data_IF_933185266005
#
_entry.id   IF_933185266005
#
_cell.length_a   1.000
_cell.length_b   1.000
_cell.length_c   1.000
_cell.angle_alpha   90.00
_cell.angle_beta   90.00
_cell.angle_gamma   90.00
#
_symmetry.space_group_name_H-M   'P 1'
#
loop_
_entity.id
_entity.type
_entity.pdbx_description
1 polymer ?
#
# COMPACT_ATOMS: atom_id res chain seq x y z
N UNK A 1 -20.79 -10.07 13.97
CA UNK A 1 -20.05 -11.31 14.44
C UNK A 1 -18.51 -11.19 14.09
N UNK A 2 -17.95 -11.35 15.05
CA UNK A 2 -16.21 -10.77 15.11
C UNK A 2 -16.17 -12.36 14.47
N UNK A 3 -15.53 -11.29 13.28
CA UNK A 3 -14.56 -12.86 12.46
C UNK A 3 -13.08 -12.92 12.68
N UNK A 4 -12.74 -14.22 12.67
CA UNK A 4 -11.11 -14.44 13.30
C UNK A 4 -10.49 -13.82 12.29
N UNK A 5 -9.18 -12.66 12.31
CA UNK A 5 -8.82 -12.05 11.43
C UNK A 5 -7.61 -13.07 11.06
N UNK A 6 -7.55 -13.96 11.58
CA UNK A 6 -6.26 -15.11 10.78
C UNK A 6 -7.06 -16.03 9.85
N UNK A 7 -8.30 -16.38 9.81
CA UNK A 7 -9.36 -17.30 8.84
C UNK A 7 -9.32 -16.41 8.02
N UNK A 8 -9.91 -14.95 7.86
CA UNK A 8 -10.20 -13.31 6.92
C UNK A 8 -8.92 -14.01 6.23
N UNK A 9 -7.57 -13.39 6.77
CA UNK A 9 -6.31 -13.68 6.18
C UNK A 9 -5.79 -14.94 5.28
N UNK A 10 -6.26 -15.74 5.82
CA UNK A 10 -6.32 -17.43 5.32
C UNK A 10 -7.38 -17.64 3.75
N UNK A 11 -8.39 -17.31 3.83
CA UNK A 11 -9.02 -17.37 3.24
C UNK A 11 -8.49 -16.00 1.61
N UNK A 12 -8.70 -14.75 2.41
CA UNK A 12 -8.01 -13.62 1.15
C UNK A 12 -6.40 -14.44 0.26
N UNK A 13 -5.85 -15.33 1.06
CA UNK A 13 -4.66 -15.61 0.92
C UNK A 13 -4.06 -16.44 -0.35
N UNK A 14 -5.63 -17.32 -0.12
CA UNK A 14 -6.59 -18.82 -1.28
C UNK A 14 -7.05 -17.97 -2.30
N UNK A 15 -7.19 -16.88 -2.25
CA UNK A 15 -8.36 -15.96 -3.44
C UNK A 15 -6.80 -15.38 -4.11
N UNK A 16 -5.54 -14.99 -3.18
CA UNK A 16 -4.72 -13.71 -4.08
C UNK A 16 -4.04 -14.94 -5.09
N UNK A 17 -3.76 -16.59 -4.51
CA UNK A 17 -2.95 -17.56 -4.82
C UNK A 17 -3.78 -18.04 -5.95
N UNK A 18 -5.07 -17.75 -5.89
CA UNK A 18 -5.55 -18.54 -7.36
C UNK A 18 -5.25 -17.19 -8.64
N UNK A 19 -5.62 -15.97 -7.63
CA UNK A 19 -5.50 -15.19 -9.03
C UNK A 19 -3.68 -15.24 -9.50
N UNK A 20 -3.28 -15.05 -8.69
CA UNK A 20 -1.44 -15.23 -9.38
C UNK A 20 -1.71 -16.62 -10.03
N UNK A 21 -1.73 -17.79 -9.47
CA UNK A 21 -1.57 -19.35 -10.55
C UNK A 21 -2.69 -18.80 -11.24
N UNK A 22 -3.62 -18.46 -11.88
CA UNK A 22 -4.34 -17.72 -13.38
C UNK A 22 -3.47 -16.96 -13.89
N UNK A 23 -2.71 -15.98 -13.45
CA UNK A 23 -2.11 -14.77 -14.42
C UNK A 23 -0.86 -15.63 -15.09
N UNK A 24 -0.26 -16.66 -13.81
CA UNK A 24 1.02 -16.99 -14.62
C UNK A 24 0.69 -18.45 -15.05
N UNK A 25 -0.08 -18.76 -15.34
CA UNK A 25 -0.94 -19.67 -15.74
C UNK A 25 -0.14 -21.43 -15.24
N UNK A 26 -0.56 -21.74 -14.42
CA UNK A 26 -0.11 -22.76 -13.88
C UNK A 26 -0.94 -23.21 -12.68
N UNK A 27 -1.20 -24.45 -11.89
CA UNK A 27 -1.63 -24.95 -11.42
C UNK A 27 -1.76 -24.78 -9.86
N UNK A 28 -0.48 -24.95 -9.13
CA UNK A 28 -0.64 -24.48 -8.06
C UNK A 28 0.57 -23.37 -7.74
N UNK A 29 0.16 -22.49 -6.20
CA UNK A 29 1.51 -21.79 -6.05
C UNK A 29 2.96 -21.63 -6.02
N UNK A 30 3.07 -23.59 -5.62
CA UNK A 30 4.02 -24.17 -5.51
C UNK A 30 5.13 -24.01 -7.24
N UNK A 31 4.39 -24.36 -8.33
CA UNK A 31 4.77 -24.43 -9.42
C UNK A 31 5.06 -22.65 -10.33
N UNK A 32 4.07 -21.45 -9.11
CA UNK A 32 3.76 -20.30 -9.37
C UNK A 32 5.69 -19.35 -8.68
N UNK A 33 5.75 -20.21 -7.53
CA UNK A 33 7.12 -19.74 -7.26
C UNK A 33 8.61 -19.78 -7.82
N UNK A 34 8.86 -20.37 -8.42
CA UNK A 34 10.14 -20.46 -9.91
C UNK A 34 9.78 -19.39 -10.96
N UNK A 35 8.71 -19.26 -11.13
CA UNK A 35 7.80 -18.12 -12.30
C UNK A 35 8.67 -17.07 -11.87
N UNK A 36 7.92 -16.51 -10.55
CA UNK A 36 8.55 -15.44 -9.56
C UNK A 36 9.56 -15.18 -9.21
N UNK A 37 10.34 -15.96 -8.75
CA UNK A 37 12.17 -15.98 -9.28
C UNK A 37 12.60 -15.61 -10.26
N UNK A 38 11.81 -15.88 -11.46
CA UNK A 38 12.61 -15.99 -12.46
C UNK A 38 12.65 -14.09 -12.94
N UNK A 39 11.09 -13.95 -13.17
CA UNK A 39 10.70 -12.51 -13.10
C UNK A 39 11.25 -11.27 -12.11
N UNK A 40 11.80 -11.86 -10.77
CA UNK A 40 12.75 -11.40 -10.01
C UNK A 40 13.69 -11.15 -10.18
N UNK A 41 14.71 -11.65 -10.78
CA UNK A 41 16.16 -11.81 -11.41
C UNK A 41 15.91 -10.28 -11.82
N UNK A 42 15.22 -9.37 -12.78
CA UNK A 42 15.43 -8.75 -13.93
C UNK A 42 16.16 -7.59 -12.57
N UNK A 43 16.78 -6.67 -13.05
CA UNK A 43 17.94 -5.78 -12.36
C UNK A 43 17.55 -4.30 -13.31
N UNK A 44 17.40 -2.84 -13.59
CA UNK A 44 17.66 -1.98 -13.77
C UNK A 44 19.59 -1.90 -13.78
N UNK A 45 19.74 -1.16 -15.15
CA UNK A 45 21.05 -0.73 -15.44
C UNK A 45 21.49 -0.11 -14.17
N UNK A 46 22.69 0.26 -13.43
CA UNK A 46 23.17 1.35 -12.55
C UNK A 46 22.86 2.54 -13.18
N UNK A 47 22.42 3.12 -12.40
CA UNK A 47 21.60 4.91 -12.58
C UNK A 47 20.73 4.61 -13.40
N UNK A 48 19.48 3.76 -13.59
CA UNK A 48 18.56 3.20 -14.12
C UNK A 48 17.49 3.45 -13.22
N UNK A 49 17.53 3.38 -11.41
CA UNK A 49 16.99 3.54 -10.52
C UNK A 49 16.35 5.00 -10.45
N UNK A 50 16.54 5.49 -10.45
CA UNK A 50 15.79 6.95 -10.03
C UNK A 50 15.27 7.68 -11.54
N UNK A 51 15.46 7.67 -12.60
CA UNK A 51 14.76 7.47 -13.98
C UNK A 51 13.84 6.44 -14.02
N UNK A 52 13.88 5.39 -13.63
CA UNK A 52 12.85 4.63 -13.82
C UNK A 52 11.21 4.77 -12.93
N UNK A 53 12.00 5.49 -11.74
CA UNK A 53 10.85 5.43 -10.85
C UNK A 53 10.43 6.48 -10.78
N UNK A 54 10.72 7.52 -12.02
CA UNK A 54 9.71 8.92 -12.34
C UNK A 54 9.03 8.77 -13.15
N UNK A 55 9.64 7.84 -14.46
CA UNK A 55 9.31 7.48 -15.84
C UNK A 55 7.36 6.61 -15.07
N UNK A 56 7.52 5.58 -13.89
CA UNK A 56 6.89 4.57 -13.64
C UNK A 56 5.92 5.88 -13.15
N UNK A 57 6.23 6.78 -12.40
CA UNK A 57 5.26 7.78 -11.26
C UNK A 57 4.73 8.59 -12.54
N UNK A 58 4.95 8.75 -13.72
CA UNK A 58 4.46 9.89 -14.49
C UNK A 58 3.50 9.03 -15.03
N UNK A 59 3.69 7.48 -15.61
CA UNK A 59 2.49 6.38 -16.08
C UNK A 59 1.63 6.48 -14.65
N UNK A 60 1.82 6.17 -13.72
CA UNK A 60 0.78 6.53 -12.96
C UNK A 60 -0.11 7.51 -12.38
N UNK A 61 0.58 8.09 -13.01
CA UNK A 61 -0.33 10.12 -12.79
C UNK A 61 -1.18 10.14 -13.87
N UNK A 62 -0.82 9.70 -15.35
CA UNK A 62 -1.41 9.20 -16.66
C UNK A 62 -2.81 8.79 -16.23
N UNK A 63 -2.34 7.58 -15.95
CA UNK A 63 -3.76 6.15 -15.71
C UNK A 63 -4.47 6.64 -14.65
N UNK A 64 -4.32 7.48 -14.06
CA UNK A 64 -5.41 8.22 -13.19
C UNK A 64 -5.99 9.22 -13.74
N UNK A 65 -5.80 9.99 -14.68
CA UNK A 65 -6.20 10.68 -15.35
C UNK A 65 -7.29 9.91 -16.22
N UNK A 66 -6.41 9.35 -17.08
CA UNK A 66 -7.27 8.77 -18.33
C UNK A 66 -8.35 7.78 -17.91
N UNK A 67 -8.24 7.38 -16.31
CA UNK A 67 -9.47 6.46 -16.44
C UNK A 67 -10.20 7.17 -15.19
N UNK A 68 -10.21 8.53 -15.28
CA UNK A 68 -10.98 9.83 -15.03
C UNK A 68 -11.28 9.16 -13.10
N UNK A 69 -10.11 8.10 -12.23
CA UNK A 69 -10.46 8.54 -10.80
C UNK A 69 -10.29 9.48 -10.21
N UNK A 70 -9.17 10.44 -10.76
CA UNK A 70 -8.80 11.86 -9.95
C UNK A 70 -8.46 13.02 -10.53
N UNK A 71 -9.16 13.66 -10.10
CA UNK A 71 -9.40 15.27 -11.09
C UNK A 71 -7.85 15.79 -10.43
N UNK A 72 -6.46 15.86 -11.18
CA UNK A 72 -5.24 16.41 -10.63
C UNK A 72 -4.62 17.52 -11.49
N UNK A 73 -4.68 18.40 -11.26
CA UNK A 73 -4.31 19.97 -11.65
C UNK A 73 -2.93 19.14 -13.01
N UNK A 74 -2.84 20.22 -13.96
CA UNK A 74 -2.29 20.02 -15.58
C UNK A 74 -0.55 19.65 -15.53
N UNK A 75 -0.30 20.65 -14.21
CA UNK A 75 1.06 20.32 -13.63
C UNK A 75 1.58 19.60 -12.64
N UNK A 76 0.64 18.47 -12.18
CA UNK A 76 0.65 18.21 -11.19
C UNK A 76 1.88 16.53 -11.60
N UNK A 77 2.91 16.58 -10.73
CA UNK A 77 4.03 16.08 -10.78
C UNK A 77 4.41 15.25 -9.34
N UNK A 78 4.75 13.93 -9.26
CA UNK A 78 5.26 13.54 -8.35
C UNK A 78 6.65 13.80 -7.55
N UNK A 79 6.88 14.23 -7.21
CA UNK A 79 8.52 14.83 -6.26
C UNK A 79 9.08 13.41 -6.33
N UNK A 80 10.20 13.76 -6.39
CA UNK A 80 11.22 12.51 -6.54
C UNK A 80 12.52 12.41 -5.41
N UNK A 81 12.95 12.19 -5.03
CA UNK A 81 14.45 12.33 -4.41
C UNK A 81 14.92 11.11 -4.18
N UNK A 82 16.47 10.94 -4.27
CA UNK A 82 16.74 9.75 -3.87
C UNK A 82 17.56 10.11 -2.36
N UNK A 83 17.57 8.95 -1.65
CA UNK A 83 17.49 8.11 -0.11
C UNK A 83 18.59 9.14 0.52
N UNK A 84 19.33 9.88 1.69
CA UNK A 84 20.00 10.34 1.65
C UNK A 84 21.17 9.21 2.29
N UNK A 85 22.23 9.30 2.79
CA UNK A 85 23.12 8.18 2.88
C UNK A 85 22.39 7.82 4.71
N UNK A 86 22.34 6.46 4.75
CA UNK A 86 21.59 5.57 6.31
C UNK A 86 19.95 5.99 6.46
N UNK A 87 19.65 6.35 5.39
CA UNK A 87 18.21 6.31 4.85
C UNK A 87 17.88 4.66 4.70
N UNK A 88 18.72 3.90 4.02
CA UNK A 88 18.39 2.88 3.35
C UNK A 88 17.92 1.76 5.04
N UNK A 89 18.33 2.16 5.77
CA UNK A 89 17.33 1.11 7.36
C UNK A 89 16.09 1.36 7.10
N UNK A 90 15.26 2.47 6.66
CA UNK A 90 14.12 2.55 7.11
C UNK A 90 13.38 1.84 5.43
N UNK A 91 13.75 2.52 4.38
CA UNK A 91 12.98 1.62 3.02
C UNK A 91 13.87 1.52 2.09
N UNK A 92 13.89 0.91 0.95
CA UNK A 92 14.37 1.30 -0.47
C UNK A 92 13.41 2.33 -1.25
N UNK A 93 12.37 2.00 -1.01
CA UNK A 93 11.09 2.94 -1.96
C UNK A 93 10.14 3.81 -1.00
N UNK A 94 9.48 4.60 -0.75
CA UNK A 94 9.06 4.89 0.24
C UNK A 94 8.31 6.75 -0.36
N UNK A 95 6.64 6.89 0.43
CA UNK A 95 6.46 7.76 0.48
C UNK A 95 7.27 8.78 1.84
N UNK A 96 7.65 10.33 1.62
CA UNK A 96 7.36 11.50 3.53
C UNK A 96 7.30 12.37 2.24
N UNK A 97 5.75 12.00 3.37
CA UNK A 97 4.47 13.02 3.19
C UNK A 97 5.28 14.20 4.06
N UNK A 98 4.54 15.66 3.52
CA UNK A 98 4.90 17.11 4.56
C UNK A 98 4.75 16.92 5.76
N UNK A 99 4.82 17.77 6.78
CA UNK A 99 3.82 18.32 7.73
C UNK A 99 2.40 19.12 7.42
N UNK A 100 1.36 18.78 8.25
CA UNK A 100 0.17 19.83 7.66
C UNK A 100 0.43 21.35 7.92
N UNK A 101 1.28 21.88 8.70
CA UNK A 101 1.47 23.36 9.29
C UNK A 101 3.31 23.45 9.29
N UNK A 102 3.38 22.37 7.92
CA UNK A 102 5.44 23.01 7.77
C UNK A 102 5.41 23.73 6.27
N UNK A 103 6.49 23.77 6.09
CA UNK A 103 6.57 24.41 4.59
C UNK A 103 7.44 22.73 3.60
N UNK A 104 6.88 23.31 2.30
CA UNK A 104 7.18 22.70 1.13
C UNK A 104 5.99 21.48 1.26
N UNK A 105 6.39 20.20 0.12
CA UNK A 105 5.83 19.29 -0.14
C UNK A 105 6.14 17.48 0.30
N UNK A 106 5.12 16.90 0.24
CA UNK A 106 5.87 15.25 0.52
C UNK A 106 7.25 15.19 -0.77
N UNK A 107 7.72 14.02 -0.98
CA UNK A 107 8.50 13.31 -2.00
C UNK A 107 8.43 11.79 -1.45
N UNK A 108 8.17 11.60 -2.85
CA UNK A 108 9.12 10.25 -3.40
C UNK A 108 10.35 9.91 -3.43
N UNK A 109 10.67 9.00 -2.07
CA UNK A 109 12.11 8.96 -1.82
C UNK A 109 12.45 7.22 -2.46
N UNK A 110 13.77 7.09 -2.84
CA UNK A 110 14.75 5.97 -3.47
C UNK A 110 15.63 5.73 -3.05
N UNK A 111 16.34 4.45 -3.16
CA UNK A 111 17.57 4.82 -2.67
C UNK A 111 18.11 3.97 -4.07
N UNK A 112 19.41 4.67 -4.87
CA UNK A 112 19.75 4.68 -6.07
C UNK A 112 20.73 2.87 -5.94
N UNK A 113 20.12 2.22 -5.65
CA UNK A 113 20.90 0.93 -6.01
C UNK A 113 20.21 -0.02 -6.36
N UNK A 114 20.40 -0.30 -7.82
CA UNK A 114 19.99 -1.05 -9.31
C UNK A 114 19.45 -2.56 -8.62
N UNK A 115 20.81 -3.14 -7.50
CA UNK A 115 20.68 -4.60 -7.22
C UNK A 115 19.12 -4.58 -6.41
N UNK A 116 18.50 -3.81 -5.35
CA UNK A 116 17.82 -3.60 -4.80
C UNK A 116 16.33 -3.15 -5.24
N UNK A 117 16.03 -3.09 -6.41
CA UNK A 117 14.91 -2.40 -7.43
C UNK A 117 14.84 -3.69 -8.31
N UNK A 118 14.27 -4.67 -7.91
CA UNK A 118 13.52 -5.78 -9.53
C UNK A 118 12.59 -4.59 -10.12
N UNK A 119 13.07 -5.10 -12.00
CA UNK A 119 12.29 -4.20 -12.29
C UNK A 119 10.77 -3.93 -12.35
N UNK A 120 10.35 -5.40 -12.13
CA UNK A 120 9.15 -5.62 -12.19
C UNK A 120 8.29 -5.27 -11.10
N UNK A 121 9.49 -4.16 -9.92
CA UNK A 121 8.36 -3.67 -8.39
C UNK A 121 8.05 -2.32 -8.79
N UNK A 122 8.85 -1.71 -10.17
CA UNK A 122 8.77 -0.53 -10.27
C UNK A 122 7.70 0.73 -9.94
N UNK A 123 6.68 -0.07 -11.12
CA UNK A 123 5.32 0.38 -11.33
C UNK A 123 4.74 0.10 -10.14
N UNK A 124 4.08 -1.30 -9.48
CA UNK A 124 4.08 -1.07 -8.52
C UNK A 124 4.62 -0.82 -7.22
N UNK A 125 5.19 -0.20 -7.09
CA UNK A 125 5.89 0.33 -5.96
C UNK A 125 5.57 2.00 -5.93
N UNK A 126 5.52 2.51 -7.44
CA UNK A 126 5.10 3.92 -7.27
C UNK A 126 3.38 4.03 -7.43
N UNK A 127 2.85 2.80 -7.36
CA UNK A 127 1.36 2.88 -6.81
C UNK A 127 1.24 2.86 -5.39
N UNK A 128 1.88 1.98 -5.23
CA UNK A 128 1.71 2.05 -3.50
C UNK A 128 2.67 3.14 -2.71
N UNK A 129 3.21 3.71 -3.29
CA UNK A 129 4.17 4.86 -2.66
C UNK A 129 3.94 6.17 -3.05
N UNK A 130 3.99 6.15 -4.44
CA UNK A 130 2.96 7.53 -5.09
C UNK A 130 1.45 7.60 -5.45
N UNK A 131 1.51 7.50 -6.50
CA UNK A 131 0.02 7.64 -7.20
C UNK A 131 -0.77 6.13 -7.70
N UNK A 132 -2.18 5.78 -7.39
CA UNK A 132 -3.17 6.68 -6.36
C UNK A 132 -2.79 6.27 -4.74
N UNK A 133 -1.41 5.71 -4.88
CA UNK A 133 -1.51 5.54 -2.98
C UNK A 133 -0.92 6.42 -2.44
N UNK A 134 0.11 6.14 -1.84
CA UNK A 134 0.47 7.12 -0.52
C UNK A 134 0.67 8.73 -1.00
N UNK A 135 1.57 9.08 -1.75
CA UNK A 135 1.69 10.26 -2.11
C UNK A 135 0.39 11.09 -2.66
N UNK A 136 -0.71 10.51 -3.03
CA UNK A 136 -1.78 11.06 -3.71
C UNK A 136 -2.69 11.30 -2.32
N UNK A 137 -2.71 10.35 -1.63
CA UNK A 137 -3.47 10.26 -0.49
C UNK A 137 -2.82 11.14 0.84
N UNK A 138 -1.53 11.61 0.76
CA UNK A 138 -1.35 12.89 1.62
C UNK A 138 -1.67 13.93 0.95
N UNK A 139 -1.36 14.41 -0.52
CA UNK A 139 -1.24 15.50 -1.21
C UNK A 139 -2.55 16.04 -0.92
N UNK A 140 -3.82 15.09 -0.40
CA UNK A 140 -5.15 15.32 -1.45
C UNK A 140 -5.10 16.24 0.52
N UNK A 141 -4.70 15.03 1.25
CA UNK A 141 -4.99 15.57 2.78
C UNK A 141 -4.58 17.00 2.93
N UNK A 142 -3.13 17.32 2.98
CA UNK A 142 -2.67 18.67 2.90
C UNK A 142 -3.51 19.74 1.98
N UNK A 143 -3.90 19.53 0.73
CA UNK A 143 -4.93 20.54 0.25
C UNK A 143 -5.95 20.73 0.75
N UNK A 144 -6.67 19.82 2.10
CA UNK A 144 -8.14 19.86 2.86
C UNK A 144 -7.91 20.59 3.81
N UNK A 145 -6.69 20.37 4.58
CA UNK A 145 -6.99 20.70 5.93
C UNK A 145 -5.40 22.04 6.64
N UNK A 146 -4.40 22.40 5.40
CA UNK A 146 -3.47 22.63 5.75
C UNK A 146 -3.72 24.06 5.94
N UNK A 147 -3.30 24.73 6.96
CA UNK A 147 -3.73 26.14 7.27
C UNK A 147 -5.15 26.39 7.42
N UNK A 148 -5.96 25.32 7.76
CA UNK A 148 -7.49 25.62 8.64
C UNK A 148 -7.52 25.58 10.13
N UNK A 149 -7.32 26.61 10.92
CA UNK A 149 -7.12 25.86 12.01
C UNK A 149 -8.97 25.46 11.97
N UNK A 150 -10.15 26.16 11.73
CA UNK A 150 -11.45 25.48 11.46
C UNK A 150 -11.64 23.75 11.48
N UNK A 151 -10.21 23.05 10.99
CA UNK A 151 -10.90 21.60 10.67
C UNK A 151 -9.64 20.77 11.64
N UNK A 152 -9.61 19.88 12.01
CA UNK A 152 -8.45 19.75 12.85
C UNK A 152 -9.06 18.03 11.89
N UNK A 153 -7.52 17.74 11.99
CA UNK A 153 -7.72 16.19 10.93
C UNK A 153 -6.26 15.18 11.39
N UNK A 154 -6.13 14.40 11.64
CA UNK A 154 -5.37 13.72 12.12
C UNK A 154 -4.29 13.07 11.16
N UNK A 155 -3.28 13.43 11.56
CA UNK A 155 -1.35 13.81 10.89
C UNK A 155 -1.17 12.18 10.24
N UNK A 156 -0.79 12.10 9.15
CA UNK A 156 -0.46 11.17 9.19
C UNK A 156 0.86 10.69 10.07
N UNK A 157 0.96 8.90 10.40
CA UNK A 157 1.61 8.74 10.96
C UNK A 157 3.91 9.12 10.94
N UNK A 158 4.13 9.10 11.88
CA UNK A 158 5.49 9.15 11.20
C UNK A 158 6.21 10.29 10.66
N UNK A 159 4.88 11.37 10.42
CA UNK A 159 5.42 12.87 10.25
C UNK A 159 5.53 13.58 11.16
N UNK A 160 7.01 14.69 11.02
CA UNK A 160 7.29 15.34 12.68
C UNK A 160 6.49 16.65 12.77
N UNK A 161 4.91 16.36 13.02
CA UNK A 161 4.22 17.71 13.10
C UNK A 161 3.57 18.10 14.82
N UNK A 162 4.71 18.99 15.28
CA UNK A 162 4.36 19.42 16.19
C UNK A 162 3.57 19.49 16.95
N UNK A 163 2.65 19.88 16.18
CA UNK A 163 1.10 20.21 16.88
C UNK A 163 0.45 18.70 16.70
N UNK A 164 0.38 17.77 15.55
CA UNK A 164 0.15 16.42 15.90
C UNK A 164 0.20 15.46 17.33
N UNK A 165 2.06 16.33 17.42
CA UNK A 165 2.40 15.52 18.91
C UNK A 165 1.89 16.52 19.81
N UNK A 166 1.61 17.67 20.11
CA UNK A 166 0.68 17.86 21.16
C UNK A 166 -0.18 17.47 21.36
N UNK A 167 -1.54 17.27 20.58
CA UNK A 167 -2.52 17.19 20.46
C UNK A 167 -2.68 15.25 20.50
N UNK A 168 -1.55 14.34 20.08
CA UNK A 168 -1.56 13.27 20.36
C UNK A 168 -2.65 12.43 19.24
N UNK A 169 -2.88 13.22 17.91
CA UNK A 169 -3.83 12.84 17.11
C UNK A 169 -3.41 12.42 15.65
N UNK A 170 -2.90 10.80 16.22
CA UNK A 170 -2.41 10.58 14.52
C UNK A 170 -3.21 9.59 13.72
N UNK A 171 -3.35 9.24 12.59
CA UNK A 171 -3.88 8.76 11.52
C UNK A 171 -4.11 7.12 11.61
N UNK A 172 -4.69 6.80 11.45
CA UNK A 172 -4.84 5.07 11.72
C UNK A 172 -4.43 4.46 10.68
N UNK A 173 -3.39 4.19 10.97
CA UNK A 173 -2.70 3.28 9.76
C UNK A 173 -3.23 2.02 9.36
N UNK A 174 -4.47 1.43 9.83
CA UNK A 174 -5.85 0.62 9.26
C UNK A 174 -6.14 1.39 7.52
N UNK A 175 -5.91 2.84 7.90
CA UNK A 175 -6.49 3.87 6.52
C UNK A 175 -5.28 4.26 5.47
N UNK A 176 -3.99 4.23 6.34
CA UNK A 176 -2.86 4.68 5.56
C UNK A 176 -2.50 3.32 4.75
N UNK A 177 -1.76 2.50 5.25
CA UNK A 177 -1.85 1.09 4.77
C UNK A 177 -2.80 0.57 3.92
N UNK A 178 -3.95 0.23 4.52
CA UNK A 178 -5.35 -0.16 3.57
C UNK A 178 -5.61 0.69 2.29
N UNK A 179 -5.60 1.95 2.22
CA UNK A 179 -5.46 2.78 0.85
C UNK A 179 -4.56 2.49 0.18
N UNK A 180 -3.26 2.40 0.68
CA UNK A 180 -1.77 1.77 -0.55
C UNK A 180 -2.43 0.86 -1.61
N UNK A 181 -2.85 -0.39 -0.15
CA UNK A 181 -3.02 -2.01 -0.91
C UNK A 181 -3.98 -2.00 -1.54
N UNK A 182 -5.32 -1.10 -1.46
CA UNK A 182 -6.73 -1.20 -1.72
C UNK A 182 -6.28 -0.50 -3.58
N UNK A 183 -5.36 0.82 -3.54
CA UNK A 183 -4.64 1.37 -4.57
C UNK A 183 -4.18 0.58 -5.55
N UNK A 184 -2.92 -0.48 -5.42
CA UNK A 184 -2.52 -1.72 -5.75
C UNK A 184 -3.48 -2.25 -6.48
N UNK A 185 -4.71 -2.78 -6.20
CA UNK A 185 -5.59 -3.76 -6.73
C UNK A 185 -6.26 -2.81 -7.91
N UNK A 186 -6.64 -1.76 -7.06
CA UNK A 186 -7.69 -0.58 -8.15
C UNK A 186 -6.46 -0.72 -9.47
N UNK A 187 -5.10 -0.39 -9.17
CA UNK A 187 -4.36 -0.12 -10.81
C UNK A 187 -4.12 -1.48 -11.37
N UNK A 188 -4.10 -2.65 -10.52
CA UNK A 188 -4.03 -4.28 -11.29
C UNK A 188 -5.63 -3.94 -12.35
N UNK A 189 -6.38 -4.27 -11.04
CA UNK A 189 -7.96 -4.60 -12.08
C UNK A 189 -8.35 -3.78 -13.26
N UNK A 190 -7.54 -2.11 -13.28
CA UNK A 190 -7.83 -1.53 -14.26
C UNK A 190 -6.40 -1.81 -15.79
N UNK A 191 -5.74 -2.51 -15.22
CA UNK A 191 -4.56 -2.72 -16.12
C UNK A 191 -3.73 -1.96 -16.57
N UNK A 192 -3.17 -1.54 -15.46
CA UNK A 192 -1.43 -0.40 -15.52
C UNK A 192 -0.54 -1.23 -15.65
N UNK A 193 -0.22 -2.61 -14.69
CA UNK A 193 0.64 -3.38 -15.06
C UNK A 193 0.86 -3.72 -16.48
N UNK A 194 2.11 -4.35 -16.74
CA UNK A 194 2.29 -5.46 -17.66
C UNK A 194 2.41 -6.85 -16.88
N UNK A 195 2.90 -7.58 -17.49
CA UNK A 195 2.94 -9.29 -16.90
C UNK A 195 3.43 -9.52 -15.67
N UNK A 196 4.79 -8.76 -15.76
CA UNK A 196 5.31 -8.87 -14.56
C UNK A 196 5.44 -7.84 -13.43
N UNK A 197 5.02 -6.53 -13.62
CA UNK A 197 4.16 -5.69 -12.53
C UNK A 197 3.07 -6.62 -11.76
N UNK A 198 2.41 -7.08 -12.89
CA UNK A 198 0.76 -8.00 -11.99
C UNK A 198 1.57 -8.88 -11.11
N UNK A 199 2.05 -10.07 -11.70
CA UNK A 199 3.02 -11.13 -10.48
C UNK A 199 3.36 -10.09 -9.48
N UNK A 200 4.13 -9.27 -9.85
CA UNK A 200 4.42 -8.37 -7.75
C UNK A 200 3.10 -7.76 -7.20
N UNK A 201 2.39 -7.20 -7.95
CA UNK A 201 1.22 -6.99 -6.97
C UNK A 201 0.50 -7.69 -6.58
N UNK A 202 0.44 -8.93 -6.97
CA UNK A 202 -0.17 -10.45 -6.44
C UNK A 202 0.63 -10.90 -5.17
N UNK A 203 1.77 -10.93 -5.53
CA UNK A 203 2.90 -11.32 -4.39
C UNK A 203 3.08 -10.68 -3.00
N UNK A 204 2.87 -9.49 -3.77
CA UNK A 204 2.92 -8.33 -2.46
C UNK A 204 1.37 -8.09 -1.96
N UNK A 205 0.12 -8.64 -2.41
CA UNK A 205 -1.29 -8.93 -1.65
C UNK A 205 -0.80 -10.03 -0.66
N UNK A 206 0.06 -11.47 -1.58
CA UNK A 206 0.07 -12.70 -0.69
C UNK A 206 0.80 -12.39 0.49
N UNK A 207 1.89 -11.43 0.87
CA UNK A 207 2.54 -11.34 1.34
C UNK A 207 1.93 -10.46 2.60
N UNK A 208 1.14 -9.46 2.06
CA UNK A 208 0.02 -8.60 3.08
C UNK A 208 -0.75 -9.44 3.80
N UNK A 209 -1.52 -10.69 3.06
CA UNK A 209 -2.34 -11.67 4.04
C UNK A 209 -1.04 -12.70 4.83
N UNK A 210 0.05 -13.17 3.90
CA UNK A 210 0.96 -13.79 5.24
C UNK A 210 1.55 -12.81 6.50
N UNK A 211 1.80 -11.62 6.25
CA UNK A 211 2.07 -11.13 7.59
C UNK A 211 0.81 -11.19 8.44
N UNK A 212 -0.65 -10.68 8.19
CA UNK A 212 -1.39 -10.81 9.24
C UNK A 212 -1.41 -12.16 9.50
N UNK A 213 -1.24 -13.22 9.34
CA UNK A 213 -1.34 -14.44 9.40
C UNK A 213 -0.16 -14.50 10.73
N UNK A 214 1.04 -14.48 10.02
CA UNK A 214 2.08 -14.66 11.17
C UNK A 214 2.68 -14.14 12.10
N UNK A 215 1.91 -12.52 11.83
CA UNK A 215 1.83 -11.76 13.32
C UNK A 215 1.04 -12.15 13.96
N UNK A 216 -0.10 -12.56 13.96
CA UNK A 216 -1.30 -13.17 14.93
C UNK A 216 -0.92 -14.40 15.54
N UNK A 217 -0.76 -14.96 14.58
CA UNK A 217 -0.15 -16.59 15.32
C UNK A 217 1.19 -16.14 16.12
N UNK A 218 2.48 -15.78 15.82
CA UNK A 218 3.56 -15.26 16.55
C UNK A 218 2.93 -15.06 18.02
N UNK A 219 2.39 -14.03 18.13
CA UNK A 219 1.56 -13.18 19.33
C UNK A 219 0.89 -13.46 19.87
N UNK A 220 -0.28 -14.55 19.60
CA UNK A 220 -0.84 -15.69 20.18
C UNK A 220 0.02 -16.98 20.84
N UNK A 221 1.30 -17.17 20.06
CA UNK A 221 2.05 -18.45 20.59
C UNK A 221 1.45 -19.79 20.19
N UNK A 222 0.79 -19.42 18.57
CA UNK A 222 0.38 -20.65 17.80
C UNK A 222 1.96 -20.77 16.65
N UNK A 223 2.21 -20.19 16.65
CA UNK A 223 3.77 -20.12 15.60
C UNK A 223 4.78 -20.19 16.50
N UNK A 224 5.48 -20.75 16.38
CA UNK A 224 7.32 -20.61 16.68
C UNK A 224 8.41 -19.56 15.57
N UNK A 225 8.46 -18.76 16.12
CA UNK A 225 9.44 -17.89 14.46
C UNK A 225 10.10 -18.65 13.63
N UNK A 226 10.44 -20.07 13.73
CA UNK A 226 10.93 -20.65 12.47
C UNK A 226 9.95 -21.31 11.67
N UNK A 227 9.07 -21.86 12.34
CA UNK A 227 7.97 -22.16 11.46
C UNK A 227 7.50 -21.16 10.58
N UNK A 228 7.10 -20.09 11.34
CA UNK A 228 6.95 -18.35 10.68
C UNK A 228 7.63 -18.75 9.37
N UNK A 229 9.31 -18.39 9.45
CA UNK A 229 10.19 -18.46 8.70
C UNK A 229 9.46 -19.23 7.24
N UNK A 230 9.17 -20.50 7.64
CA UNK A 230 9.31 -21.80 6.55
C UNK A 230 7.61 -21.58 6.24
N UNK A 231 7.00 -20.82 6.79
CA UNK A 231 5.33 -21.17 6.17
C UNK A 231 5.52 -19.65 5.64
N UNK A 232 5.97 -18.13 5.82
CA UNK A 232 6.15 -17.20 5.16
C UNK A 232 6.67 -17.96 3.67
N UNK A 233 8.19 -18.51 3.60
CA UNK A 233 8.57 -19.05 2.49
C UNK A 233 7.80 -20.08 1.16
N UNK A 234 6.96 -20.33 1.79
CA UNK A 234 5.82 -21.31 1.34
C UNK A 234 5.42 -20.79 0.77
N UNK A 235 4.39 -20.24 1.34
CA UNK A 235 3.00 -19.19 0.62
C UNK A 235 3.63 -17.89 0.05
N UNK A 236 5.04 -17.41 -0.20
CA UNK A 236 5.27 -16.13 -0.92
C UNK A 236 6.13 -16.66 -1.84
N UNK A 237 7.06 -16.28 -2.74
CA UNK A 237 8.33 -16.31 -3.52
C UNK A 237 9.82 -15.83 -2.77
N UNK A 238 9.09 -15.43 -1.68
CA UNK A 238 10.31 -14.70 -1.07
C UNK A 238 11.60 -15.66 -0.63
N UNK A 239 12.47 -15.30 -0.40
CA UNK A 239 13.63 -16.38 -0.22
C UNK A 239 14.03 -16.30 1.47
N UNK A 240 14.48 -16.71 2.77
CA UNK A 240 14.99 -16.88 3.48
C UNK A 240 15.35 -15.98 4.50
N UNK A 241 16.14 -14.70 3.62
CA UNK A 241 16.85 -13.60 4.32
C UNK A 241 15.37 -12.56 4.46
N UNK A 242 14.90 -12.59 3.12
CA UNK A 242 13.25 -11.68 3.08
C UNK A 242 12.50 -12.27 4.16
N UNK A 243 12.09 -13.53 4.10
CA UNK A 243 11.22 -14.12 5.40
C UNK A 243 11.52 -13.87 6.65
N UNK A 244 13.07 -14.18 6.76
CA UNK A 244 13.57 -13.44 8.35
C UNK A 244 13.37 -12.42 8.50
N UNK A 245 13.62 -11.16 7.56
CA UNK A 245 13.90 -10.05 8.16
C UNK A 245 12.28 -9.18 8.50
N UNK A 246 11.01 -9.99 7.95
CA UNK A 246 9.80 -9.98 7.98
C UNK A 246 9.14 -10.61 9.32
N UNK A 247 9.25 -11.61 9.75
CA UNK A 247 9.14 -12.30 10.61
C UNK A 247 9.92 -11.61 12.18
N UNK A 248 11.09 -11.37 12.16
CA UNK A 248 11.41 -10.65 13.42
C UNK A 248 10.57 -8.72 13.02
N UNK A 249 10.21 -8.28 11.88
CA UNK A 249 9.97 -7.23 12.40
C UNK A 249 8.74 -7.63 13.07
N UNK A 250 7.22 -8.65 12.22
CA UNK A 250 6.35 -9.10 12.87
C UNK A 250 5.99 -9.19 14.75
N UNK A 251 7.38 -9.61 14.55
CA UNK A 251 7.57 -9.69 16.32
C UNK A 251 8.20 -8.78 17.55
N UNK A 252 8.89 -7.22 16.32
CA UNK A 252 8.89 -6.06 17.06
C UNK A 252 8.17 -5.29 17.21
N UNK A 253 6.61 -5.26 16.17
CA UNK A 253 5.82 -4.34 15.79
C UNK A 253 5.07 -4.84 15.93
N UNK A 254 4.01 -5.50 16.88
CA UNK A 254 2.63 -6.17 16.41
C UNK A 254 1.80 -5.17 16.54
N UNK A 255 0.69 -5.37 16.07
CA UNK A 255 -0.39 -4.91 15.05
C UNK A 255 -0.27 -3.96 13.69
N UNK A 256 0.90 -3.85 13.80
CA UNK A 256 1.65 -2.84 12.32
C UNK A 256 1.22 -4.07 11.09
N UNK A 257 1.92 -5.03 10.76
CA UNK A 257 1.49 -5.84 9.71
C UNK A 257 0.26 -6.34 9.17
N UNK A 258 -0.25 -6.11 10.09
CA UNK A 258 -1.88 -6.63 9.98
C UNK A 258 -3.03 -5.60 9.00
N UNK A 259 -2.28 -4.00 9.65
CA UNK A 259 -3.14 -2.90 9.21
C UNK A 259 -3.60 -2.86 7.35
N UNK A 260 -2.53 -3.49 6.97
CA UNK A 260 -2.64 -3.78 5.38
C UNK A 260 -3.54 -4.29 4.81
N UNK A 261 -3.71 -5.66 5.05
CA UNK A 261 -4.77 -6.10 5.23
C UNK A 261 -6.14 -6.24 5.58
N UNK A 262 -6.41 -5.56 6.72
CA UNK A 262 -7.49 -5.25 7.66
C UNK A 262 -7.67 -3.96 6.86
N UNK A 263 -7.16 -2.96 6.68
CA UNK A 263 -7.35 -1.64 6.29
C UNK A 263 -7.77 -1.96 4.49
N UNK A 264 -7.15 -2.82 3.91
CA UNK A 264 -7.80 -3.07 2.54
C UNK A 264 -8.90 -3.74 2.65
N UNK A 265 -9.42 -4.69 3.30
CA UNK A 265 -10.88 -5.10 3.06
C UNK A 265 -11.43 -4.45 3.42
N UNK A 266 -11.36 -3.51 4.52
CA UNK A 266 -12.40 -2.49 4.89
C UNK A 266 -12.72 -1.40 3.97
N UNK A 267 -11.25 -0.69 3.20
CA UNK A 267 -11.72 -0.09 1.91
C UNK A 267 -12.43 -0.05 0.78
N UNK A 268 -11.73 -1.64 0.58
CA UNK A 268 -12.95 -2.61 -0.20
C UNK A 268 -14.62 -2.63 -0.01
N UNK A 269 -14.74 -3.60 1.32
CA UNK A 269 -16.22 -2.81 1.33
C UNK A 269 -16.83 -1.70 1.40
N UNK A 270 -15.96 -0.62 1.76
CA UNK A 270 -16.76 1.07 1.76
C UNK A 270 -17.05 1.29 -0.04
N UNK A 271 -15.88 0.71 -0.24
CA UNK A 271 -15.68 1.52 -2.06
C UNK A 271 -17.08 0.29 -3.00
N UNK A 272 -17.29 -0.58 -2.26
CA UNK A 272 -18.64 -1.49 -2.50
C UNK A 272 -19.84 -1.42 -2.50
N UNK A 273 -19.65 -0.63 -1.00
CA UNK A 273 -21.14 -0.66 -0.67
C UNK A 273 -21.81 1.10 -1.10
N UNK A 274 -20.38 1.91 -1.45
CA UNK A 274 -20.90 3.03 -2.11
C UNK A 274 -21.10 3.09 -3.31
N UNK A 275 -20.92 2.27 -4.30
CA UNK A 275 -20.81 1.63 -5.71
C UNK A 275 -22.46 1.14 -5.77
N UNK A 276 -22.83 -0.15 -4.81
CA UNK A 276 -24.04 -0.04 -4.81
C UNK A 276 -25.43 0.79 -4.58
N UNK A 277 -24.68 1.95 -3.32
CA UNK A 277 -25.71 3.07 -3.63
C UNK A 277 -25.42 4.54 -4.67
N UNK A 278 -24.69 3.79 -5.60
CA UNK A 278 -24.68 4.26 -7.18
C UNK A 278 -23.76 5.30 -7.64
N UNK A 279 -22.71 5.72 -6.44
CA UNK A 279 -21.62 6.15 -6.26
C UNK A 279 -20.59 5.79 -7.68
N UNK A 280 -20.19 7.12 -8.79
CA UNK A 280 -19.26 6.51 -9.67
C UNK A 280 -17.64 5.92 -8.61
N UNK A 281 -17.07 5.54 -9.26
CA UNK A 281 -15.62 4.90 -8.47
C UNK A 281 -15.12 6.32 -8.00
N UNK A 282 -14.89 6.94 -8.84
CA UNK A 282 -14.03 8.69 -8.95
C UNK A 282 -15.19 8.99 -7.01
N UNK A 283 -16.65 9.61 -7.08
CA UNK A 283 -17.10 9.57 -6.26
C UNK A 283 -16.88 9.04 -4.92
N UNK A 284 -16.70 7.87 -4.82
CA UNK A 284 -16.33 6.67 -3.90
C UNK A 284 -15.54 7.37 -3.06
N UNK A 285 -13.67 7.13 -3.87
CA UNK A 285 -12.63 7.69 -3.65
C UNK A 285 -12.41 8.97 -3.36
N UNK A 286 -13.23 10.00 -3.85
CA UNK A 286 -13.01 11.28 -3.41
C UNK A 286 -14.11 11.66 -1.86
N UNK A 287 -15.42 10.70 -1.95
CA UNK A 287 -15.96 10.71 -0.38
C UNK A 287 -14.91 10.11 0.69
N UNK A 288 -14.04 8.60 0.61
CA UNK A 288 -13.27 8.51 1.54
C UNK A 288 -11.79 9.23 1.83
N UNK A 289 -11.17 9.87 0.48
CA UNK A 289 -10.13 10.41 1.17
C UNK A 289 -10.19 12.07 1.91
N UNK A 290 -11.54 12.55 1.59
CA UNK A 290 -12.00 13.95 2.04
C UNK A 290 -11.88 13.75 3.58
N UNK A 291 -11.90 12.69 4.29
CA UNK A 291 -11.59 12.78 5.49
C UNK A 291 -10.22 12.55 6.56
N UNK A 292 -9.31 12.69 5.53
CA UNK A 292 -8.13 12.26 6.05
C UNK A 292 -8.08 11.07 6.40
N UNK A 293 -6.62 10.39 6.78
CA UNK A 293 -6.45 8.91 7.46
C UNK A 293 -7.10 8.54 8.48
N UNK A 294 -8.45 9.30 8.87
CA UNK A 294 -9.52 8.53 9.54
C UNK A 294 -10.03 6.62 9.60
N UNK A 295 -10.09 6.04 10.87
CA UNK A 295 -10.37 4.74 10.85
C UNK A 295 -11.67 4.40 9.73
N UNK A 296 -11.23 3.68 8.76
CA UNK A 296 -12.28 3.28 7.79
C UNK A 296 -14.05 2.39 8.51
N UNK A 297 -13.92 1.88 9.63
CA UNK A 297 -14.82 1.52 10.36
C UNK A 297 -16.12 2.66 10.93
N UNK A 298 -15.36 4.06 11.17
CA UNK A 298 -16.28 4.72 11.35
C UNK A 298 -16.60 5.97 9.92
N UNK A 299 -16.48 5.44 8.60
CA UNK A 299 -16.73 5.91 7.56
C UNK A 299 -18.05 5.35 7.17
N UNK A 300 -19.21 6.05 6.35
CA UNK A 300 -19.95 5.81 5.65
C UNK A 300 -19.98 7.10 4.26
N UNK A 301 -20.21 5.96 3.29
CA UNK A 301 -19.68 6.64 2.06
C UNK A 301 -21.10 6.73 1.48
N UNK A 302 -22.05 6.56 1.95
CA UNK A 302 -23.95 7.15 1.08
C UNK A 302 -23.88 8.25 0.40
N UNK A 303 -24.13 8.35 -0.67
CA UNK A 303 -24.26 9.45 -1.55
C UNK A 303 -25.47 10.30 -0.56
N UNK A 304 -25.78 9.56 -0.13
CA UNK A 304 -26.96 10.14 0.72
C UNK A 304 -26.87 10.99 2.04
N UNK A 305 -26.80 12.31 1.99
CA UNK A 305 -26.28 12.62 3.61
C UNK A 305 -27.57 12.67 4.39
N UNK A 306 -28.76 12.22 4.42
CA UNK A 306 -29.24 11.49 5.46
C UNK A 306 -29.63 10.33 6.14
N UNK A 307 -28.43 9.35 5.81
CA UNK A 307 -27.97 8.21 6.43
C UNK A 307 -26.36 8.05 6.66
N UNK A 308 -26.08 9.70 7.15
CA UNK A 308 -24.95 9.96 7.64
C UNK A 308 -24.87 10.03 9.05
N UNK A 309 -23.91 8.83 10.00
CA UNK A 309 -24.07 9.35 11.50
C UNK A 309 -23.62 10.44 12.45
#
# INVERSE_FOLDING_TARGET
VHEDPVAVARERLAEVHERLCAHLEVATFAEARPKLHAIAAARPEPGQVVPGYREANRRCVDFVRDRGLFDLPADFEVPLSPLVPGGEVMTDAGNLPAPLFGEGGGSFVVLDDAARHPLHWMVPLSVHEGVPGHYLQSWLWQQRFRGRADRAAPAFVSVPDPIAAERHDWGAMLAIEGWAVYAEDLALRHGLHDHAGAAAVLEFHATRCVRAIVESELHSGRMEPDDAVAFYREQTGFDEVIARRDVRRSQRVPTQPSTYLLGWLRIEALVASAREAGASLAQAHAALLEHGPVLPAKLSLDPNPASRP
#
